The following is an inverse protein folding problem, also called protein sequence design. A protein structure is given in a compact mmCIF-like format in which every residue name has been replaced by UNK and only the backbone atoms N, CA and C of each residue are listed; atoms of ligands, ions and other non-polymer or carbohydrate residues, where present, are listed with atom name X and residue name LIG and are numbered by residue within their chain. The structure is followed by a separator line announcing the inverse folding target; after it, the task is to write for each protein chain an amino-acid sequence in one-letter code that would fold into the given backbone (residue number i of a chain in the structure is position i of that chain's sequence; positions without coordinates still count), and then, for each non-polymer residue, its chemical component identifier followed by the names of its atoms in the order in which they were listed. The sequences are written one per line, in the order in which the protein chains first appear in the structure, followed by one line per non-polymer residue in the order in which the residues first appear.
data_IF_001127410614
#
_entry.id   IF_001127410614
#
_cell.length_a   1.000
_cell.length_b   1.000
_cell.length_c   1.000
_cell.angle_alpha   90.00
_cell.angle_beta   90.00
_cell.angle_gamma   90.00
#
_symmetry.space_group_name_H-M   'P 1'
#
loop_
_entity.id
_entity.type
_entity.pdbx_description
1 polymer ?
#
# COMPACT_ATOMS: atom_id res chain seq x y z
N UNK A 1 -14.16 22.06 1.81
CA UNK A 1 -12.82 21.11 1.54
C UNK A 1 -12.80 21.22 -0.36
N UNK A 2 -11.81 21.88 -0.66
CA UNK A 2 -11.34 21.26 -2.19
C UNK A 2 -11.08 19.77 -2.18
N UNK A 3 -11.67 19.53 -3.53
CA UNK A 3 -11.49 17.95 -4.04
C UNK A 3 -11.17 17.97 -4.87
N UNK A 4 -9.39 18.22 -5.11
CA UNK A 4 -8.51 18.00 -5.63
C UNK A 4 -8.07 16.40 -5.14
N UNK A 5 -8.65 15.46 -5.99
CA UNK A 5 -7.57 14.12 -6.30
C UNK A 5 -6.56 13.86 -6.57
N UNK A 6 -5.59 13.88 -5.36
CA UNK A 6 -4.05 14.00 -6.49
C UNK A 6 -3.48 11.81 -7.00
N UNK A 7 -3.29 11.94 -8.07
CA UNK A 7 -3.09 10.47 -8.27
C UNK A 7 -1.12 10.36 -8.22
N UNK A 8 -1.46 9.20 -7.88
CA UNK A 8 -0.29 9.02 -7.48
C UNK A 8 0.35 7.29 -8.41
N UNK A 9 0.98 7.57 -8.89
CA UNK A 9 1.45 6.31 -9.64
C UNK A 9 3.01 6.32 -10.02
N UNK A 10 3.26 4.76 -10.61
CA UNK A 10 4.38 4.59 -10.86
C UNK A 10 4.06 3.00 -12.17
N UNK A 11 5.02 3.08 -13.01
CA UNK A 11 4.80 2.38 -14.23
C UNK A 11 5.84 1.34 -14.77
N UNK A 12 5.85 -0.19 -14.86
CA UNK A 12 6.89 -0.85 -14.88
C UNK A 12 7.09 -1.81 -16.36
N UNK A 13 7.31 -1.97 -17.43
CA UNK A 13 7.26 -2.85 -18.23
C UNK A 13 7.61 -4.45 -17.56
N UNK A 14 8.17 -4.70 -16.86
CA UNK A 14 8.48 -5.73 -15.35
C UNK A 14 6.95 -6.11 -15.26
N UNK A 15 7.21 -7.70 -14.43
CA UNK A 15 6.45 -7.97 -13.78
C UNK A 15 6.19 -6.96 -12.42
N UNK A 16 4.93 -6.36 -12.22
CA UNK A 16 4.82 -6.45 -10.85
C UNK A 16 4.97 -6.92 -9.57
N UNK A 17 5.69 -7.37 -8.81
CA UNK A 17 6.62 -8.15 -8.01
C UNK A 17 6.18 -7.14 -6.63
N UNK A 18 6.05 -7.81 -5.26
CA UNK A 18 6.56 -7.33 -4.21
C UNK A 18 7.79 -6.42 -3.93
N UNK A 19 8.86 -6.80 -4.62
CA UNK A 19 9.83 -5.47 -4.63
C UNK A 19 9.33 -4.45 -5.31
N UNK A 20 8.41 -4.10 -6.03
CA UNK A 20 8.39 -2.87 -6.81
C UNK A 20 7.20 -2.44 -6.05
N UNK A 21 5.81 -2.95 -5.17
CA UNK A 21 4.94 -2.66 -4.47
C UNK A 21 6.08 -2.03 -3.30
N UNK A 22 6.96 -2.67 -2.54
CA UNK A 22 7.69 -1.59 -1.80
C UNK A 22 8.70 -1.13 -1.95
N UNK A 23 9.08 -0.20 -3.46
CA UNK A 23 9.56 0.95 -3.30
C UNK A 23 8.67 1.76 -3.41
N UNK A 24 7.52 1.66 -4.34
CA UNK A 24 6.54 2.96 -4.22
C UNK A 24 6.10 2.66 -3.02
N UNK A 25 5.28 2.17 -2.10
CA UNK A 25 4.86 2.19 -0.87
C UNK A 25 6.22 2.73 -0.10
N UNK A 26 7.27 2.69 0.03
CA UNK A 26 8.33 3.22 0.83
C UNK A 26 8.47 4.93 0.58
N UNK A 27 8.62 4.61 -1.26
CA UNK A 27 9.03 6.42 -1.60
C UNK A 27 7.78 7.27 -1.25
N UNK A 28 6.77 6.77 -1.57
CA UNK A 28 5.20 7.21 -1.05
C UNK A 28 4.62 7.68 0.78
N UNK A 29 5.83 7.03 1.66
CA UNK A 29 5.65 7.48 3.06
C UNK A 29 6.68 8.11 2.72
N UNK A 30 7.40 8.92 2.26
CA UNK A 30 8.59 9.85 2.64
C UNK A 30 7.72 11.13 1.86
N UNK A 31 6.55 10.96 1.51
CA UNK A 31 6.02 12.19 0.67
C UNK A 31 4.89 13.00 1.05
N UNK A 32 4.29 12.14 1.93
CA UNK A 32 2.99 12.20 2.39
C UNK A 32 3.12 13.36 3.75
N UNK A 33 2.33 13.83 4.24
CA UNK A 33 2.12 15.57 4.69
C UNK A 33 1.22 15.31 6.15
N UNK A 34 0.18 14.05 5.70
CA UNK A 34 -0.99 13.87 6.82
C UNK A 34 -1.41 12.27 7.04
N UNK A 35 -1.70 11.76 8.27
CA UNK A 35 -2.03 10.02 8.09
C UNK A 35 -2.72 9.61 6.48
N UNK A 36 -2.48 8.87 6.14
CA UNK A 36 -2.71 8.12 5.03
C UNK A 36 -3.13 7.15 5.22
N UNK A 37 -4.56 6.18 4.63
CA UNK A 37 -4.83 5.32 4.99
C UNK A 37 -5.23 5.10 2.98
N UNK A 38 -4.34 3.66 3.25
CA UNK A 38 -4.22 2.51 1.99
C UNK A 38 -4.77 1.29 1.99
N UNK A 39 -5.93 1.28 1.16
CA UNK A 39 -6.50 0.25 0.97
C UNK A 39 -6.20 -0.54 0.19
N UNK A 40 -5.57 -2.09 0.23
CA UNK A 40 -5.45 -3.13 -0.62
C UNK A 40 -6.17 -3.96 -0.85
N UNK A 41 -6.40 -4.98 -2.03
CA UNK A 41 -7.04 -6.28 -1.80
C UNK A 41 -5.99 -7.49 -1.38
N UNK A 42 -6.15 -8.47 -1.10
CA UNK A 42 -5.51 -9.62 -0.75
C UNK A 42 -4.77 -10.12 -1.73
N UNK A 43 -4.40 -10.01 -2.76
CA UNK A 43 -3.12 -10.39 -3.15
C UNK A 43 -2.05 -10.56 -2.64
N UNK A 44 -1.61 -11.62 -2.91
CA UNK A 44 -0.18 -12.23 -2.39
C UNK A 44 1.22 -11.26 -2.32
N UNK A 45 0.90 -11.12 -3.69
CA UNK A 45 2.05 -9.96 -3.71
C UNK A 45 1.84 -8.87 -2.70
N UNK A 46 0.79 -8.30 -2.05
CA UNK A 46 0.52 -7.11 -0.87
C UNK A 46 0.39 -7.76 0.33
N UNK A 47 0.32 -9.36 0.47
CA UNK A 47 0.58 -9.84 1.53
C UNK A 47 2.15 -10.56 1.82
N UNK A 48 2.91 -10.27 0.78
CA UNK A 48 4.41 -10.97 1.02
C UNK A 48 4.90 -11.00 2.34
N UNK A 49 5.80 -11.25 2.55
CA UNK A 49 6.77 -11.06 4.20
C UNK A 49 7.74 -9.88 3.78
N UNK A 50 8.07 -9.33 2.85
CA UNK A 50 8.76 -7.67 2.95
C UNK A 50 7.97 -7.03 2.84
N UNK A 51 6.48 -7.04 2.73
CA UNK A 51 5.17 -6.10 2.88
C UNK A 51 5.14 -5.88 4.32
N UNK A 52 4.55 -6.95 5.00
CA UNK A 52 4.35 -7.02 6.01
C UNK A 52 5.30 -6.71 7.10
N UNK A 53 6.75 -7.04 7.19
CA UNK A 53 7.83 -6.48 8.04
C UNK A 53 8.04 -5.20 7.69
N UNK A 54 7.38 -4.46 6.49
CA UNK A 54 7.65 -3.16 6.37
C UNK A 54 6.54 -2.10 7.01
N UNK A 55 5.48 -2.65 7.19
CA UNK A 55 4.38 -2.08 7.85
C UNK A 55 4.23 -1.36 9.03
N UNK A 56 5.13 -1.82 9.97
CA UNK A 56 5.09 -0.67 11.15
C UNK A 56 5.78 0.47 11.05
N UNK A 57 6.91 0.21 9.77
CA UNK A 57 8.03 1.40 9.70
C UNK A 57 7.03 2.73 8.60
N UNK A 58 6.23 2.31 8.04
CA UNK A 58 5.20 3.26 7.53
C UNK A 58 4.20 3.57 8.34
N UNK A 59 3.79 2.96 9.16
CA UNK A 59 3.04 3.25 10.58
C UNK A 59 3.63 4.54 11.30
N UNK A 60 4.80 4.39 11.37
CA UNK A 60 5.49 5.04 12.05
C UNK A 60 5.39 6.60 10.99
N UNK A 61 5.91 6.73 9.96
CA UNK A 61 5.78 7.99 9.17
C UNK A 61 4.39 8.19 8.84
N UNK A 62 2.80 7.80 9.30
CA UNK A 62 1.78 7.94 9.13
C UNK A 62 1.17 7.21 7.74
N UNK A 63 1.81 6.44 7.27
CA UNK A 63 1.48 5.72 6.22
C UNK A 63 0.51 4.27 6.74
N UNK A 64 -0.88 4.20 6.77
CA UNK A 64 -1.50 3.23 7.42
C UNK A 64 -2.12 2.25 6.37
N UNK A 65 -1.85 0.48 6.17
CA UNK A 65 -1.88 -0.32 5.44
C UNK A 65 -3.06 -0.90 5.85
N UNK A 66 -4.27 -0.80 5.18
CA UNK A 66 -5.11 -2.24 5.31
C UNK A 66 -5.56 -2.83 4.54
N UNK A 67 -6.50 -3.84 4.50
CA UNK A 67 -6.62 -5.04 3.40
C UNK A 67 -7.94 -5.17 3.70
N UNK A 68 -8.54 -5.38 2.14
CA UNK A 68 -10.02 -5.52 2.48
C UNK A 68 -10.34 -7.17 3.30
N UNK A 69 -11.06 -7.34 4.29
CA UNK A 69 -11.87 -8.22 4.54
C UNK A 69 -11.93 -9.28 3.10
N UNK A 70 -11.82 -10.47 3.64
CA UNK A 70 -11.65 -11.43 2.78
C UNK A 70 -12.90 -12.17 2.50
N UNK A 71 -13.62 -11.96 1.44
CA UNK A 71 -15.11 -12.51 1.11
C UNK A 71 -15.38 -13.68 1.25
N UNK A 72 -16.08 -14.03 2.73
CA UNK A 72 -16.74 -14.92 3.79
C UNK A 72 -17.60 -15.43 2.02
N UNK A 73 -17.23 -16.52 1.27
CA UNK A 73 -18.10 -17.14 1.04
C UNK A 73 -19.30 -18.28 2.23
N UNK A 74 -19.90 -17.74 2.52
CA UNK A 74 -21.16 -18.21 3.59
C UNK A 74 -21.69 -19.45 2.41
N UNK A 75 -21.56 -20.69 3.32
CA UNK A 75 -21.54 -21.97 2.53
C UNK A 75 -23.26 -21.96 3.22
#
# INVERSE_FOLDING_TARGET
MNRQSKCYWQTTEQNIDAGFILEFLENFSLQIHKETFIVLDNDKVHKSKIIQERIPYWQERGLFVFFLPQAQLSL
#
